data_IF_075535096139
#
_entry.id   IF_075535096139
#
_cell.length_a   1.000
_cell.length_b   1.000
_cell.length_c   1.000
_cell.angle_alpha   90.00
_cell.angle_beta   90.00
_cell.angle_gamma   90.00
#
_symmetry.space_group_name_H-M   'P 1'
#
loop_
_entity.id
_entity.type
_entity.pdbx_description
1 polymer ?
#
# COMPACT_ATOMS: atom_id res chain seq x y z
N UNK A 1 -9.73 2.97 -4.72
CA UNK A 1 -8.98 3.21 -4.10
C UNK A 1 -7.99 4.13 -4.93
N UNK A 2 -6.99 4.62 -5.11
CA UNK A 2 -6.75 6.09 -5.98
C UNK A 2 -5.04 5.36 -5.53
N UNK A 3 -4.16 5.43 -7.01
CA UNK A 3 -2.66 5.64 -7.14
C UNK A 3 -2.60 6.50 -6.36
N UNK A 4 -0.99 6.52 -5.56
CA UNK A 4 -0.65 8.03 -4.55
C UNK A 4 -0.25 8.34 -5.11
N UNK A 5 0.01 9.92 -5.31
CA UNK A 5 0.92 10.54 -5.91
C UNK A 5 2.50 10.63 -5.40
N UNK A 6 3.45 11.28 -6.21
CA UNK A 6 4.60 10.97 -5.83
C UNK A 6 5.05 10.74 -4.42
N UNK A 7 4.77 11.97 -3.88
CA UNK A 7 5.06 12.23 -1.76
C UNK A 7 4.23 11.27 -1.33
N UNK A 8 3.00 11.05 -1.71
CA UNK A 8 2.20 10.06 -0.95
C UNK A 8 2.31 8.90 -1.20
N UNK A 9 3.30 8.15 -2.06
CA UNK A 9 4.23 6.78 -2.23
C UNK A 9 5.75 7.35 -1.35
N UNK A 10 6.28 8.11 -1.37
CA UNK A 10 7.42 7.83 -0.53
C UNK A 10 6.82 7.75 1.01
N UNK A 11 6.25 8.92 0.96
CA UNK A 11 5.80 9.09 2.69
C UNK A 11 5.30 7.37 3.02
N UNK A 12 4.57 6.87 2.35
CA UNK A 12 3.56 5.29 2.62
C UNK A 12 4.94 4.00 2.41
N UNK A 13 5.77 4.55 2.20
CA UNK A 13 7.32 3.38 2.18
C UNK A 13 7.72 3.63 3.02
N UNK A 14 8.46 4.77 3.88
CA UNK A 14 8.91 5.82 4.76
C UNK A 14 7.59 4.61 5.94
N UNK A 15 6.26 4.78 6.12
CA UNK A 15 5.37 4.19 7.52
C UNK A 15 5.59 3.12 7.22
N UNK A 16 5.55 2.09 5.74
CA UNK A 16 5.86 0.34 5.85
C UNK A 16 6.55 -0.10 6.48
N UNK A 17 7.71 0.70 5.86
CA UNK A 17 9.09 -0.14 6.62
C UNK A 17 9.52 0.23 8.16
N UNK A 18 8.54 1.19 8.39
CA UNK A 18 8.86 0.97 9.96
C UNK A 18 7.98 -0.02 10.90
N UNK A 19 8.35 -0.93 12.06
CA UNK A 19 7.16 -1.45 12.57
C UNK A 19 6.35 -0.17 13.69
N UNK A 20 6.69 0.46 13.97
CA UNK A 20 6.28 1.80 14.88
C UNK A 20 5.57 2.78 14.19
N UNK A 21 4.73 3.38 15.14
CA UNK A 21 3.95 4.74 14.62
C UNK A 21 5.10 5.49 14.38
N UNK A 22 4.80 6.47 13.26
CA UNK A 22 6.00 7.57 13.12
C UNK A 22 5.59 8.98 13.17
N UNK A 23 5.82 10.00 14.04
CA UNK A 23 5.42 11.31 14.14
C UNK A 23 5.94 11.61 12.60
N UNK A 24 5.22 12.85 12.34
CA UNK A 24 6.15 14.29 10.98
C UNK A 24 7.15 14.04 10.93
N UNK A 25 8.15 13.84 12.27
CA UNK A 25 9.53 14.16 12.19
C UNK A 25 10.02 13.48 12.45
N UNK A 26 9.94 11.88 12.47
CA UNK A 26 10.27 10.68 12.48
C UNK A 26 10.37 10.78 10.96
N UNK A 27 9.00 10.53 10.34
CA UNK A 27 9.02 10.42 9.08
C UNK A 27 10.11 11.51 7.98
N UNK A 28 9.99 12.29 8.64
CA UNK A 28 11.25 13.90 7.68
C UNK A 28 12.55 13.20 7.79
N UNK A 29 12.90 13.05 9.15
CA UNK A 29 14.27 12.24 9.26
C UNK A 29 14.77 10.88 8.90
N UNK A 30 13.60 10.34 8.21
CA UNK A 30 13.78 8.96 7.11
C UNK A 30 13.44 9.25 6.14
N UNK A 31 13.57 10.44 5.58
CA UNK A 31 13.71 10.24 4.06
C UNK A 31 14.74 10.76 3.14
N UNK A 32 15.26 10.38 1.99
CA UNK A 32 16.45 10.42 1.47
C UNK A 32 16.14 12.04 1.39
N UNK A 33 17.71 12.27 0.93
CA UNK A 33 18.09 14.08 1.09
C UNK A 33 17.30 14.59 -0.16
N UNK A 34 17.51 13.45 -1.22
CA UNK A 34 16.36 13.93 -2.33
C UNK A 34 14.89 14.14 -2.37
N UNK A 35 14.76 13.45 -1.42
CA UNK A 35 12.97 14.14 -1.11
C UNK A 35 12.79 14.86 0.14
N UNK A 36 14.00 15.37 0.95
CA UNK A 36 13.94 16.39 2.08
C UNK A 36 12.83 17.28 1.28
N UNK A 37 11.65 17.94 2.23
CA UNK A 37 10.82 18.49 2.20
C UNK A 37 10.37 19.78 3.56
N UNK A 38 10.16 20.68 3.50
CA UNK A 38 9.33 21.41 4.62
C UNK A 38 8.75 20.47 5.32
N UNK A 39 8.80 20.54 6.64
CA UNK A 39 8.03 19.76 7.68
C UNK A 39 6.53 19.93 7.30
N UNK A 40 6.14 21.45 7.09
CA UNK A 40 4.18 21.47 6.58
C UNK A 40 4.20 20.67 5.45
N UNK A 41 4.87 20.67 4.39
CA UNK A 41 4.31 19.79 3.28
C UNK A 41 4.40 17.99 3.75
N UNK A 42 5.19 17.77 4.44
CA UNK A 42 5.07 16.54 4.83
C UNK A 42 3.60 16.07 5.89
N UNK A 43 3.62 16.98 7.10
CA UNK A 43 2.90 17.06 7.70
C UNK A 43 1.39 17.43 7.06
N UNK A 44 1.12 18.38 6.04
CA UNK A 44 -0.23 18.23 5.01
C UNK A 44 -0.80 17.10 4.39
N UNK A 45 0.41 16.48 4.09
CA UNK A 45 0.51 14.85 3.17
C UNK A 45 0.06 14.26 4.17
N UNK A 46 0.54 13.86 5.21
CA UNK A 46 0.51 12.61 6.04
C UNK A 46 -1.49 12.82 6.65
N UNK A 47 -1.17 14.09 6.71
CA UNK A 47 -2.49 14.66 7.37
C UNK A 47 -4.05 14.23 6.15
N UNK A 48 -3.56 14.67 4.78
CA UNK A 48 -4.25 14.46 3.53
C UNK A 48 -4.77 12.61 3.44
N UNK A 49 -3.48 11.35 3.59
CA UNK A 49 -3.68 10.52 3.83
C UNK A 49 -4.27 9.69 5.04
N UNK A 50 -4.31 10.40 6.21
CA UNK A 50 -5.05 9.93 6.89
C UNK A 50 -6.52 10.58 7.16
N UNK A 51 -7.12 11.41 6.02
CA UNK A 51 -8.14 12.18 5.55
C UNK A 51 -9.11 11.07 5.10
N UNK A 52 -8.11 10.17 3.79
CA UNK A 52 -8.20 9.46 2.74
C UNK A 52 -8.48 8.11 3.35
N UNK A 53 -8.08 7.69 4.67
CA UNK A 53 -8.25 6.36 5.00
C UNK A 53 -6.93 5.22 5.25
N UNK A 54 -6.07 5.85 4.70
CA UNK A 54 -4.97 4.66 4.25
C UNK A 54 -3.92 4.65 5.34
N UNK A 55 -3.72 5.75 6.54
CA UNK A 55 -3.43 5.79 7.76
C UNK A 55 -3.78 6.29 9.01
N UNK A 56 -3.95 5.58 10.05
CA UNK A 56 -4.92 5.73 11.21
C UNK A 56 -3.22 6.85 11.84
N UNK A 57 -3.63 7.60 12.70
CA UNK A 57 -2.78 8.44 13.60
C UNK A 57 -3.57 8.39 14.83
N UNK A 58 -2.56 9.11 15.67
CA UNK A 58 -2.90 8.88 17.43
C UNK A 58 -1.82 9.90 18.09
N UNK A 59 -2.75 10.88 18.94
CA UNK A 59 -1.67 11.70 19.69
C UNK A 59 -0.85 11.09 20.21
N UNK A 60 0.52 12.04 20.34
CA UNK A 60 1.94 11.63 20.50
C UNK A 60 2.09 12.88 21.37
N UNK A 61 2.22 13.29 22.61
CA UNK A 61 2.33 14.35 22.71
C UNK A 61 1.83 15.70 22.39
N UNK A 62 2.54 16.38 21.53
CA UNK A 62 1.91 17.52 21.18
C UNK A 62 2.12 17.35 19.17
N UNK A 63 2.38 16.30 18.38
CA UNK A 63 2.74 15.71 17.66
C UNK A 63 0.93 14.63 17.27
N UNK A 64 1.07 14.11 15.91
CA UNK A 64 0.44 13.23 15.37
C UNK A 64 1.32 12.15 15.25
N UNK A 65 1.43 11.38 16.41
CA UNK A 65 2.62 9.62 15.14
C UNK A 65 0.98 8.87 13.95
N UNK A 66 1.31 8.82 13.09
CA UNK A 66 0.91 7.87 12.03
C UNK A 66 1.27 6.41 11.85
N UNK A 67 0.39 5.58 11.46
CA UNK A 67 0.67 4.50 11.13
C UNK A 67 -0.20 3.40 9.75
N UNK A 68 0.06 3.08 8.49
CA UNK A 68 -0.71 2.07 7.68
C UNK A 68 -1.93 1.59 8.32
N UNK A 69 -3.14 2.29 7.40
CA UNK A 69 -3.89 1.12 8.00
C UNK A 69 -4.00 -0.73 7.44
N UNK A 70 -3.19 -0.42 6.83
CA UNK A 70 -3.06 -1.59 5.35
C UNK A 70 -1.76 -1.83 5.27
N UNK A 71 -1.21 -3.09 5.25
CA UNK A 71 0.29 -3.62 4.70
C UNK A 71 -0.30 -3.12 3.22
N UNK A 72 1.57 -3.21 2.88
CA UNK A 72 1.85 -2.66 1.24
C UNK A 72 1.06 -3.80 0.48
N UNK A 73 1.44 -5.05 0.67
CA UNK A 73 0.63 -6.14 -0.14
C UNK A 73 -0.95 -6.00 -0.03
N UNK A 74 -1.24 -5.72 1.20
CA UNK A 74 -3.23 -5.87 0.77
C UNK A 74 -3.76 -4.60 0.30
N UNK A 75 -2.49 -3.29 0.03
CA UNK A 75 -2.65 -2.24 -0.69
C UNK A 75 -2.71 -2.74 -2.06
N UNK A 76 -1.81 -3.23 -2.54
CA UNK A 76 -1.29 -3.86 -3.61
C UNK A 76 -2.63 -4.60 -4.37
N UNK A 77 -3.19 -5.38 -3.48
CA UNK A 77 -4.26 -6.59 -3.61
C UNK A 77 -5.45 -5.74 -3.87
N UNK A 78 -5.54 -4.35 -3.32
CA UNK A 78 -7.04 -3.78 -3.37
C UNK A 78 -6.78 -3.37 -4.44
N UNK A 79 -5.64 -2.62 -4.96
CA UNK A 79 -5.97 -2.31 -6.50
C UNK A 79 -5.68 -3.24 -7.75
N UNK A 80 -5.29 -4.47 -7.74
CA UNK A 80 -5.49 -5.22 -8.66
C UNK A 80 -7.10 -5.55 -8.40
N UNK A 81 -7.42 -5.96 -7.22
CA UNK A 81 -8.85 -6.42 -7.54
C UNK A 81 -9.61 -4.88 -8.06
N UNK A 82 -9.64 -3.85 -8.09
CA UNK A 82 -10.34 -2.76 -8.50
C UNK A 82 -9.88 -2.60 -9.95
N UNK A 83 -8.52 -3.10 -10.44
CA UNK A 83 -8.12 -3.04 -11.84
C UNK A 83 -9.02 -4.67 -12.61
N UNK A 84 -8.98 -5.34 -11.67
CA UNK A 84 -10.01 -6.28 -12.61
C UNK A 84 -11.39 -6.12 -13.06
N UNK A 85 -12.05 -5.04 -12.06
CA UNK A 85 -13.67 -4.94 -12.30
C UNK A 85 -13.13 -3.36 -13.35
N UNK A 86 -12.84 -2.88 -13.94
CA UNK A 86 -12.38 -1.96 -15.03
C UNK A 86 -11.98 -2.47 -16.39
N UNK A 87 -11.73 -4.08 -15.93
CA UNK A 87 -11.48 -4.61 -17.38
C UNK A 87 -12.45 -5.04 -18.62
N UNK A 88 -13.84 -4.68 -18.05
CA UNK A 88 -15.20 -5.16 -18.36
C UNK A 88 -15.31 -6.99 -17.90
N UNK A 89 -14.38 -7.96 -18.58
CA UNK A 89 -14.97 -9.29 -18.25
C UNK A 89 -13.85 -9.97 -17.86
N UNK A 90 -13.68 -10.05 -15.82
CA UNK A 90 -12.62 -10.34 -14.87
C UNK A 90 -12.25 -11.44 -15.00
N UNK A 91 -12.99 -12.73 -15.76
CA UNK A 91 -12.27 -13.76 -16.12
C UNK A 91 -11.30 -13.75 -17.38
N UNK A 92 -11.80 -13.40 -18.27
CA UNK A 92 -11.03 -13.07 -19.61
C UNK A 92 -10.07 -11.93 -19.25
N UNK A 93 -9.79 -11.06 -18.65
CA UNK A 93 -8.76 -10.24 -18.00
C UNK A 93 -7.86 -11.18 -17.25
N UNK A 94 -8.08 -11.95 -16.33
CA UNK A 94 -7.59 -13.06 -15.06
C UNK A 94 -6.75 -13.94 -16.17
N UNK A 95 -7.58 -14.63 -17.21
CA UNK A 95 -6.85 -15.44 -18.08
C UNK A 95 -6.05 -14.63 -18.73
N UNK A 96 -5.85 -13.38 -19.68
CA UNK A 96 -4.93 -12.49 -20.10
C UNK A 96 -3.45 -12.66 -18.94
N UNK A 97 -4.05 -12.00 -18.13
CA UNK A 97 -2.86 -12.00 -16.79
C UNK A 97 -1.95 -13.29 -16.54
N UNK A 98 -2.73 -14.55 -16.41
CA UNK A 98 -1.88 -15.66 -16.08
C UNK A 98 -1.28 -16.20 -17.49
N UNK A 99 -1.71 -16.14 -18.56
CA UNK A 99 -0.57 -16.02 -19.99
C UNK A 99 0.68 -15.69 -20.02
N UNK A 100 0.38 -14.31 -19.35
CA UNK A 100 1.89 -13.63 -19.24
C UNK A 100 2.60 -13.97 -17.97
N UNK A 101 2.42 -14.79 -16.99
CA UNK A 101 2.97 -15.29 -16.03
C UNK A 101 3.89 -16.19 -16.24
N UNK A 102 5.75 -16.19 -16.27
CA UNK A 102 6.88 -16.58 -15.90
C UNK A 102 6.12 -18.21 -15.35
N UNK A 103 6.44 -19.33 -15.77
CA UNK A 103 6.40 -20.70 -15.09
C UNK A 103 6.24 -20.95 -13.89
N UNK A 104 7.21 -20.60 -13.44
CA UNK A 104 7.45 -20.74 -11.95
C UNK A 104 6.41 -20.20 -11.17
N UNK A 105 6.13 -19.00 -11.83
CA UNK A 105 4.96 -17.53 -10.79
C UNK A 105 3.44 -18.73 -10.82
N UNK A 106 3.12 -19.35 -12.24
CA UNK A 106 2.17 -19.95 -12.61
C UNK A 106 2.20 -20.87 -11.40
N UNK A 107 3.15 -21.91 -11.34
CA UNK A 107 2.94 -22.66 -10.13
C UNK A 107 3.41 -22.39 -9.26
N UNK A 108 3.42 -21.57 -8.57
CA UNK A 108 3.71 -21.01 -7.06
C UNK A 108 2.00 -20.40 -6.73
N UNK A 109 1.07 -19.53 -8.12
CA UNK A 109 0.13 -19.54 -8.24
C UNK A 109 -1.18 -20.39 -8.28
N UNK A 110 -0.88 -21.63 -8.66
CA UNK A 110 -1.54 -23.04 -8.46
C UNK A 110 -1.37 -23.47 -7.00
N UNK A 111 -0.46 -23.17 -6.68
CA UNK A 111 -0.26 -24.21 -5.07
C UNK A 111 -0.87 -23.63 -3.99
N UNK A 112 -0.98 -22.02 -4.55
CA UNK A 112 -1.84 -21.05 -3.76
C UNK A 112 -3.30 -21.51 -3.82
N UNK A 113 -3.96 -21.30 -4.83
CA UNK A 113 -5.00 -21.51 -4.94
C UNK A 113 -5.59 -23.12 -4.85
N UNK A 114 -5.01 -23.79 -5.00
CA UNK A 114 -5.23 -25.34 -4.29
C UNK A 114 -4.94 -25.44 -2.53
N UNK A 115 -4.73 -24.55 -1.67
CA UNK A 115 -3.98 -24.55 -0.62
C UNK A 115 -5.22 -23.78 0.07
N UNK A 116 -5.71 -22.39 -0.68
CA UNK A 116 -7.04 -22.26 -0.29
C UNK A 116 -8.20 -22.59 -0.79
N UNK A 117 -8.65 -23.41 -1.68
CA UNK A 117 -9.88 -24.58 -1.91
C UNK A 117 -9.66 -25.86 -0.55
N UNK A 118 -8.46 -26.13 -0.44
CA UNK A 118 -8.73 -27.21 0.41
C UNK A 118 -9.13 -27.05 2.33
N UNK A 119 -9.03 -25.35 2.22
CA UNK A 119 -9.49 -24.57 3.65
C UNK A 119 -11.01 -24.31 3.59
N UNK A 120 -11.87 -25.16 2.84
CA UNK A 120 -13.22 -24.28 2.24
C UNK A 120 -13.84 -25.71 2.66
N UNK A 121 -13.33 -26.97 3.12
CA UNK A 121 -14.01 -28.33 2.73
C UNK A 121 -13.65 -28.75 4.17
#
# INVERSE_FOLDING_TARGET
MKQFGDLETVLMDVLWASRRPLTTRDVLELLDEDHKRAYTTVMTVLDNLHRKGYVSRRRDGRAFAYRPVRSREEHTAALMEQLLTVGGDPAATLLHFVEHLEEEEATQLRAMLDRLGEGES
#
